data_IF_622483877520
#
_entry.id   IF_622483877520
#
_cell.length_a   1.000
_cell.length_b   1.000
_cell.length_c   1.000
_cell.angle_alpha   90.00
_cell.angle_beta   90.00
_cell.angle_gamma   90.00
#
_symmetry.space_group_name_H-M   'P 1'
#
loop_
_entity.id
_entity.type
_entity.pdbx_description
1 polymer ?
#
# COMPACT_ATOMS: atom_id res chain seq x y z
N UNK A 1 -13.36 10.13 -3.85
CA UNK A 1 -12.16 9.96 -3.21
C UNK A 1 -11.66 8.51 -3.28
N UNK A 2 -10.89 8.45 -3.41
CA UNK A 2 -10.25 7.18 -3.35
C UNK A 2 -8.40 7.21 -2.32
N UNK A 3 -9.03 6.01 -1.53
CA UNK A 3 -7.85 5.87 -0.35
C UNK A 3 -6.94 4.66 -0.61
N UNK A 4 -5.69 4.51 -0.97
CA UNK A 4 -4.83 3.42 -0.79
C UNK A 4 -4.40 2.99 0.65
N UNK A 5 -5.04 2.14 1.48
CA UNK A 5 -4.47 1.48 2.47
C UNK A 5 -3.51 0.65 2.34
N UNK A 6 -1.59 0.63 2.46
CA UNK A 6 -0.71 -0.20 2.95
C UNK A 6 -0.49 -0.68 4.40
N UNK A 7 -1.04 -1.52 4.62
CA UNK A 7 -1.32 -2.30 5.81
C UNK A 7 -0.30 -3.68 6.59
N UNK A 8 0.89 -3.58 7.49
CA UNK A 8 0.98 -4.94 7.90
C UNK A 8 0.11 -6.30 8.69
N UNK A 9 0.99 -7.22 8.47
CA UNK A 9 0.14 -8.44 8.44
C UNK A 9 -0.47 -8.74 9.98
N UNK A 10 0.29 -8.18 10.98
CA UNK A 10 -0.33 -7.96 11.95
C UNK A 10 -1.33 -6.27 12.55
N UNK A 11 -1.36 -5.68 11.77
CA UNK A 11 -2.58 -5.00 11.58
C UNK A 11 -4.07 -4.82 10.57
N UNK A 12 -3.70 -5.90 9.82
CA UNK A 12 -4.59 -5.99 8.50
C UNK A 12 -6.05 -6.08 8.64
N UNK A 13 -6.15 -7.21 9.76
CA UNK A 13 -8.19 -7.36 10.38
C UNK A 13 -8.12 -5.84 10.86
N UNK A 14 -7.61 -5.24 11.75
CA UNK A 14 -8.16 -4.23 12.17
C UNK A 14 -8.60 -2.90 10.73
N UNK A 15 -7.37 -2.48 10.12
CA UNK A 15 -7.85 -2.18 8.82
C UNK A 15 -8.19 -2.45 7.48
N UNK A 16 -8.75 -3.79 7.98
CA UNK A 16 -9.79 -4.03 6.82
C UNK A 16 -10.84 -3.83 7.39
N UNK A 17 -11.15 -3.68 8.37
CA UNK A 17 -12.66 -2.70 9.25
C UNK A 17 -13.11 -1.30 9.16
N UNK A 18 -11.83 -0.94 9.03
CA UNK A 18 -11.39 0.76 8.70
C UNK A 18 -11.65 0.92 7.04
N UNK A 19 -11.11 0.05 6.46
CA UNK A 19 -11.50 0.55 4.96
C UNK A 19 -13.11 -0.49 4.21
N UNK A 20 -13.29 -1.14 4.75
CA UNK A 20 -14.81 -1.89 5.12
C UNK A 20 -15.77 -0.36 5.23
N UNK A 21 -15.58 0.08 6.41
CA UNK A 21 -16.03 1.28 6.96
C UNK A 21 -16.47 2.24 5.88
N UNK A 22 -15.16 2.48 5.47
CA UNK A 22 -14.92 3.93 4.63
C UNK A 22 -15.52 3.67 3.37
N UNK A 23 -16.02 2.53 2.69
CA UNK A 23 -16.45 1.84 1.78
C UNK A 23 -17.89 2.37 2.22
N UNK A 24 -18.54 1.85 3.21
CA UNK A 24 -19.73 1.97 4.12
C UNK A 24 -20.40 3.41 3.55
N UNK A 25 -19.42 4.29 4.09
CA UNK A 25 -19.54 5.72 4.02
C UNK A 25 -19.18 6.40 2.55
N UNK A 26 -19.21 5.67 1.48
CA UNK A 26 -19.00 6.09 -0.04
C UNK A 26 -17.81 6.42 -0.28
N UNK A 27 -16.62 6.50 0.35
CA UNK A 27 -15.20 6.27 0.11
C UNK A 27 -14.85 5.37 -0.23
N UNK A 28 -14.62 5.25 -1.38
CA UNK A 28 -13.66 4.75 -1.96
C UNK A 28 -12.44 3.92 -1.64
N UNK A 29 -12.16 2.86 -0.79
CA UNK A 29 -10.84 2.18 -0.20
C UNK A 29 -10.73 1.50 -0.84
N UNK A 30 -8.94 0.79 -0.80
CA UNK A 30 -8.37 -0.33 -1.01
C UNK A 30 -7.32 -0.32 -0.16
N UNK A 31 -7.52 -1.97 0.77
CA UNK A 31 -6.19 -2.29 1.73
C UNK A 31 -5.48 -3.23 0.71
N UNK A 32 -4.24 -3.25 1.16
CA UNK A 32 -3.05 -4.03 0.43
C UNK A 32 -2.29 -4.37 1.66
N UNK A 33 -1.72 -5.51 1.15
CA UNK A 33 -0.73 -5.86 2.19
C UNK A 33 1.24 -5.41 1.69
N UNK A 34 1.62 -4.36 2.81
CA UNK A 34 2.84 -3.58 2.17
C UNK A 34 3.58 -4.25 1.37
N UNK A 35 4.41 -5.47 1.94
CA UNK A 35 5.58 -6.02 1.56
C UNK A 35 5.28 -6.73 0.54
N UNK A 36 3.95 -6.62 -0.13
CA UNK A 36 3.38 -7.51 -1.48
C UNK A 36 4.03 -6.99 -2.74
N UNK A 37 4.04 -4.88 -2.67
CA UNK A 37 4.05 -4.42 -3.35
C UNK A 37 5.11 -3.43 -3.22
N UNK A 38 6.63 -3.15 -1.95
CA UNK A 38 6.95 -3.34 -1.73
C UNK A 38 7.83 -3.26 -0.75
N UNK A 39 9.30 -3.91 -1.03
CA UNK A 39 10.44 -4.34 -0.17
C UNK A 39 12.11 -3.80 -0.25
N UNK A 40 12.16 -3.90 0.56
CA UNK A 40 13.67 -3.07 0.38
C UNK A 40 14.94 -3.96 1.48
N UNK A 41 15.98 -3.51 1.54
CA UNK A 41 16.92 -3.39 2.54
C UNK A 41 16.66 -3.77 4.31
N UNK A 42 16.88 -5.22 4.70
CA UNK A 42 18.10 -5.81 4.31
C UNK A 42 17.69 -7.38 3.97
N UNK A 43 16.16 -7.24 3.35
CA UNK A 43 16.37 -8.41 1.96
C UNK A 43 17.25 -8.65 1.44
N UNK A 44 18.36 -9.75 0.68
CA UNK A 44 19.30 -10.20 0.04
C UNK A 44 18.69 -10.48 -1.64
N UNK A 45 17.19 -10.30 -0.79
CA UNK A 45 16.50 -10.51 -2.96
C UNK A 45 16.40 -9.21 -3.89
N UNK A 46 17.58 -8.79 -4.16
CA UNK A 46 17.29 -7.62 -4.99
C UNK A 46 16.31 -7.20 -6.39
N UNK A 47 16.45 -8.56 -6.94
CA UNK A 47 15.47 -9.11 -8.00
C UNK A 47 14.17 -9.00 -7.51
N UNK A 48 14.14 -9.28 -6.38
CA UNK A 48 11.99 -8.82 -5.46
C UNK A 48 11.99 -7.36 -5.57
N UNK A 49 13.31 -6.65 -5.21
CA UNK A 49 13.03 -5.06 -5.01
C UNK A 49 12.23 -4.97 -6.37
N UNK A 50 12.88 -5.38 -7.42
CA UNK A 50 12.71 -4.50 -8.59
C UNK A 50 11.01 -4.76 -9.01
N UNK A 51 11.19 -6.25 -9.16
CA UNK A 51 9.87 -6.63 -9.25
C UNK A 51 8.19 -5.59 -8.40
N UNK A 52 8.79 -5.80 -7.03
CA UNK A 52 7.89 -4.92 -6.00
C UNK A 52 7.44 -3.86 -6.62
N UNK A 53 8.38 -3.10 -6.73
CA UNK A 53 8.49 -1.53 -7.31
C UNK A 53 7.93 -1.14 -8.77
N UNK A 54 7.66 -2.44 -9.87
CA UNK A 54 6.96 -2.67 -11.08
C UNK A 54 5.66 -2.96 -10.33
N UNK A 55 5.38 -3.73 -9.46
CA UNK A 55 4.07 -4.04 -8.70
C UNK A 55 3.32 -2.62 -8.17
N UNK A 56 4.05 -1.54 -7.37
CA UNK A 56 3.57 -0.72 -7.09
C UNK A 56 3.27 0.48 -7.53
N UNK A 57 3.76 0.39 -8.49
CA UNK A 57 4.00 1.58 -10.02
C UNK A 57 2.46 1.31 -10.76
N UNK A 58 1.99 0.32 -10.69
CA UNK A 58 1.08 -1.02 -11.51
C UNK A 58 -0.25 -0.16 -10.52
N UNK A 59 -0.16 -0.51 -9.03
CA UNK A 59 -1.11 -0.62 -8.42
C UNK A 59 -1.49 0.92 -8.50
N UNK A 60 -0.74 1.70 -7.90
CA UNK A 60 -0.93 3.42 -8.13
C UNK A 60 -1.93 3.54 -9.36
N UNK A 61 -1.21 3.59 -10.60
CA UNK A 61 -1.88 3.93 -11.84
C UNK A 61 -3.18 3.11 -12.12
N UNK A 62 -3.45 1.57 -11.59
CA UNK A 62 -4.51 1.61 -11.63
C UNK A 62 -5.78 1.87 -10.92
N UNK A 63 -5.43 1.56 -9.20
CA UNK A 63 -6.45 2.49 -8.57
C UNK A 63 -6.45 3.78 -8.56
N UNK A 64 -5.00 4.61 -9.17
CA UNK A 64 -5.16 6.16 -9.08
C UNK A 64 -6.04 7.22 -7.78
N UNK A 65 -5.04 6.90 -6.23
CA UNK A 65 -5.49 6.91 -5.15
C UNK A 65 -5.52 8.79 -4.72
N UNK A 66 -6.49 9.26 -4.32
CA UNK A 66 -6.25 10.50 -4.11
C UNK A 66 -5.21 10.82 -2.58
N UNK A 67 -5.55 9.87 -1.61
CA UNK A 67 -4.45 9.97 -0.83
C UNK A 67 -4.11 7.93 -0.29
N UNK A 68 -2.64 8.22 0.48
CA UNK A 68 -2.12 6.94 0.85
C UNK A 68 -2.13 6.87 2.29
N UNK A 69 -2.59 5.78 2.70
CA UNK A 69 -2.44 5.87 4.55
C UNK A 69 -1.46 4.71 4.35
N UNK A 70 -0.58 4.80 5.19
CA UNK A 70 0.16 4.14 5.97
C UNK A 70 0.79 3.17 7.17
N UNK A 71 0.14 2.07 7.83
CA UNK A 71 0.50 1.62 8.97
C UNK A 71 1.54 1.86 9.55
N UNK A 72 2.79 1.61 8.84
CA UNK A 72 4.27 1.60 9.37
C UNK A 72 5.25 2.43 8.34
N UNK A 73 6.41 2.77 9.14
CA UNK A 73 7.28 3.60 8.26
C UNK A 73 8.48 2.98 7.74
N UNK A 74 7.66 1.90 6.47
CA UNK A 74 8.59 1.16 5.66
C UNK A 74 8.75 1.52 4.21
N UNK A 75 9.39 0.75 3.39
CA UNK A 75 9.56 0.94 1.90
C UNK A 75 8.44 1.57 1.07
N UNK A 76 7.07 0.70 1.86
CA UNK A 76 5.67 0.86 0.73
C UNK A 76 5.76 2.69 1.18
N UNK A 77 5.86 3.37 2.16
CA UNK A 77 5.66 4.82 2.33
C UNK A 77 6.61 5.84 1.91
N UNK A 78 7.78 5.29 1.47
CA UNK A 78 8.70 6.12 1.07
C UNK A 78 8.65 6.08 -0.58
N UNK A 79 8.10 4.73 -0.99
CA UNK A 79 7.68 4.49 -2.50
C UNK A 79 6.40 5.66 -2.69
N UNK A 80 5.27 5.46 -1.69
CA UNK A 80 4.18 6.53 -1.68
C UNK A 80 4.76 7.89 -1.97
N UNK A 81 5.87 7.94 -1.64
CA UNK A 81 6.34 9.49 -1.08
C UNK A 81 7.02 9.99 -2.56
N UNK A 82 7.63 8.86 -3.25
CA UNK A 82 8.56 9.56 -4.86
C UNK A 82 7.55 8.84 -5.92
N UNK A 83 6.01 8.66 -5.36
CA UNK A 83 4.98 8.51 -7.07
C UNK A 83 4.09 9.57 -6.67
N UNK A 84 4.39 10.54 -6.22
CA UNK A 84 3.83 11.90 -5.86
C UNK A 84 5.23 12.96 -6.78
#
# INVERSE_FOLDING_TARGET
MKILIGGSSTFFFHLKEFSDTLNKLGVESKLVFDADYSDGFPSRKIRKWFQKRKKFTKLIEEFKPDAIFVDRQRHFGIDALKAN
#
